data_IF_998234960435
#
_entry.id   IF_998234960435
#
_cell.length_a   1.000
_cell.length_b   1.000
_cell.length_c   1.000
_cell.angle_alpha   90.00
_cell.angle_beta   90.00
_cell.angle_gamma   90.00
#
_symmetry.space_group_name_H-M   'P 1'
#
loop_
_entity.id
_entity.type
_entity.pdbx_description
1 polymer ?
#
# COMPACT_ATOMS: atom_id res chain seq x y z
N UNK A 1 -84.51 23.61 10.37
CA UNK A 1 -84.03 22.70 9.51
C UNK A 1 -82.54 21.74 9.47
N UNK A 2 -82.19 20.87 9.74
CA UNK A 2 -81.11 19.95 10.01
C UNK A 2 -81.18 19.09 8.58
N UNK A 3 -80.28 19.69 7.53
CA UNK A 3 -79.74 18.99 6.24
C UNK A 3 -78.79 17.97 6.56
N UNK A 4 -79.36 16.45 6.65
CA UNK A 4 -78.35 15.72 6.75
C UNK A 4 -77.35 15.20 5.26
N UNK A 5 -76.11 15.33 5.28
CA UNK A 5 -74.97 14.91 4.78
C UNK A 5 -75.33 13.27 4.32
N UNK A 6 -75.50 13.11 3.04
CA UNK A 6 -75.67 11.45 2.82
C UNK A 6 -74.37 10.70 2.85
N UNK A 7 -74.77 9.71 3.17
CA UNK A 7 -73.62 8.56 4.02
C UNK A 7 -72.65 7.91 2.76
N UNK A 8 -73.11 8.16 1.51
CA UNK A 8 -72.59 7.84 0.57
C UNK A 8 -70.54 8.27 0.44
N UNK A 9 -70.34 9.18 0.68
CA UNK A 9 -69.32 10.19 0.46
C UNK A 9 -67.94 9.90 0.75
N UNK A 10 -68.31 8.50 2.44
CA UNK A 10 -67.53 8.71 3.26
C UNK A 10 -66.29 7.20 2.94
N UNK A 11 -67.07 6.47 2.04
CA UNK A 11 -66.14 5.27 1.89
C UNK A 11 -65.09 5.19 0.63
N UNK A 12 -64.91 6.41 -0.19
CA UNK A 12 -64.10 6.75 -1.36
C UNK A 12 -63.09 6.94 -0.73
N UNK A 13 -63.05 8.05 0.05
CA UNK A 13 -61.87 8.59 0.96
C UNK A 13 -60.94 7.09 1.78
N UNK A 14 -61.74 6.89 2.09
CA UNK A 14 -61.15 5.81 3.18
C UNK A 14 -60.63 4.21 2.43
N UNK A 15 -60.74 4.20 1.42
CA UNK A 15 -59.91 3.11 0.28
C UNK A 15 -58.30 4.22 -0.03
N UNK A 16 -58.25 5.04 -0.70
CA UNK A 16 -57.77 5.87 -1.87
C UNK A 16 -56.30 6.40 -0.23
N UNK A 17 -56.42 6.23 0.97
CA UNK A 17 -55.32 6.75 1.56
C UNK A 17 -54.57 5.20 2.12
N UNK A 18 -55.46 4.16 2.44
CA UNK A 18 -54.29 3.32 2.21
C UNK A 18 -53.23 2.61 1.19
N UNK A 19 -54.00 2.93 0.01
CA UNK A 19 -53.09 2.37 -1.34
C UNK A 19 -52.28 3.63 -1.26
N UNK A 20 -52.50 4.72 -0.92
CA UNK A 20 -51.37 6.20 -1.15
C UNK A 20 -50.05 5.31 0.09
N UNK A 21 -50.25 5.14 0.78
CA UNK A 21 -49.54 5.07 2.45
C UNK A 21 -48.88 3.40 1.96
N UNK A 22 -49.38 2.75 1.25
CA UNK A 22 -49.05 1.38 0.59
C UNK A 22 -47.60 1.54 -0.42
N UNK A 23 -47.99 2.67 -1.29
CA UNK A 23 -47.26 3.14 -1.96
C UNK A 23 -46.11 4.01 -1.40
N UNK A 24 -46.36 4.74 -0.30
CA UNK A 24 -45.05 5.47 -0.06
C UNK A 24 -43.85 4.43 1.09
N UNK A 25 -44.43 3.16 1.41
CA UNK A 25 -43.86 1.96 2.13
C UNK A 25 -42.91 1.47 1.15
N UNK A 26 -42.96 1.35 -0.36
CA UNK A 26 -42.24 0.77 -0.60
C UNK A 26 -40.73 2.10 -1.93
N UNK A 27 -41.11 3.03 -1.87
CA UNK A 27 -40.11 3.83 -2.26
C UNK A 27 -39.24 4.13 -0.61
N UNK A 28 -39.38 3.82 -0.01
CA UNK A 28 -38.03 3.60 1.05
C UNK A 28 -36.94 2.61 1.16
N UNK A 29 -37.47 1.71 0.38
CA UNK A 29 -36.36 0.61 0.68
C UNK A 29 -35.26 0.71 -0.68
N UNK A 30 -35.63 1.56 -1.93
CA UNK A 30 -35.07 1.47 -3.08
C UNK A 30 -33.87 2.66 -2.93
N UNK A 31 -33.69 4.11 -2.09
CA UNK A 31 -33.16 4.87 -1.64
C UNK A 31 -31.85 4.30 -1.26
N UNK A 32 -31.99 3.33 -0.33
CA UNK A 32 -31.00 2.65 0.47
C UNK A 32 -30.06 1.79 -0.60
N UNK A 33 -30.66 1.09 -1.57
CA UNK A 33 -30.02 0.12 -2.21
C UNK A 33 -29.41 1.13 -3.31
N UNK A 34 -29.96 2.15 -3.96
CA UNK A 34 -29.61 3.07 -4.98
C UNK A 34 -28.46 3.65 -3.91
N UNK A 35 -28.73 3.95 -3.52
CA UNK A 35 -27.41 4.84 -2.36
C UNK A 35 -26.28 3.73 -2.05
N UNK A 36 -26.25 2.37 -1.67
CA UNK A 36 -25.39 1.47 -1.46
C UNK A 36 -24.91 1.35 -3.02
N UNK A 37 -25.90 1.18 -4.06
CA UNK A 37 -25.18 1.12 -5.66
C UNK A 37 -23.81 2.45 -6.26
N UNK A 38 -24.77 3.22 -5.76
CA UNK A 38 -24.06 4.73 -5.91
C UNK A 38 -22.67 4.71 -5.10
N UNK A 39 -22.36 4.10 -3.77
CA UNK A 39 -21.68 4.65 -2.88
C UNK A 39 -20.38 3.27 -3.60
N UNK A 40 -20.62 2.13 -4.40
CA UNK A 40 -20.03 0.79 -5.08
C UNK A 40 -19.50 1.39 -6.15
N UNK A 41 -20.47 2.51 -6.96
CA UNK A 41 -20.54 2.69 -8.25
C UNK A 41 -19.19 3.83 -8.60
N UNK A 42 -18.40 4.82 -7.25
CA UNK A 42 -17.57 5.96 -7.98
C UNK A 42 -16.30 5.11 -6.80
N UNK A 43 -15.35 4.67 -7.50
CA UNK A 43 -14.06 4.47 -6.90
C UNK A 43 -13.85 3.17 -6.74
N UNK A 44 -12.56 2.65 -6.74
CA UNK A 44 -11.98 1.82 -6.19
C UNK A 44 -12.16 1.30 -4.67
N UNK A 45 -11.64 -0.06 -4.23
CA UNK A 45 -12.73 -0.18 -2.88
C UNK A 45 -11.23 -0.40 -1.99
N UNK A 46 -10.09 -0.55 -2.31
CA UNK A 46 -8.70 -0.24 -1.79
C UNK A 46 -7.43 -0.15 -2.40
N UNK A 47 -6.45 0.20 -2.30
CA UNK A 47 -5.64 0.41 -2.87
C UNK A 47 -4.20 -0.76 -1.94
N UNK A 48 -3.56 -1.34 -3.13
CA UNK A 48 -2.40 -2.05 -2.55
C UNK A 48 -0.68 -1.53 -2.90
N UNK A 49 0.05 -1.79 -2.23
CA UNK A 49 1.67 -1.01 -2.69
C UNK A 49 2.43 -2.27 -3.14
N UNK A 50 3.30 -2.52 -4.16
CA UNK A 50 4.68 -3.33 -4.21
C UNK A 50 5.61 -2.24 -4.73
N UNK A 51 6.38 -2.61 -3.39
CA UNK A 51 7.88 -1.39 -3.54
C UNK A 51 9.07 -2.24 -3.38
N UNK A 52 9.87 -2.40 -4.59
CA UNK A 52 11.18 -2.82 -4.76
C UNK A 52 12.67 -1.81 -4.82
N UNK A 53 13.22 -2.65 -4.05
CA UNK A 53 14.96 -2.10 -4.19
C UNK A 53 15.51 -3.25 -4.75
N UNK A 54 15.78 -3.33 -5.90
CA UNK A 54 16.45 -4.29 -6.90
C UNK A 54 18.10 -4.12 -6.35
N UNK A 55 18.64 -3.15 -6.02
CA UNK A 55 19.98 -3.01 -5.43
C UNK A 55 20.34 -3.40 -4.29
N UNK A 56 22.06 -4.28 -4.22
CA UNK A 56 22.43 -4.49 -3.46
C UNK A 56 23.92 -3.62 -3.13
N UNK A 57 24.28 -3.89 -1.84
CA UNK A 57 25.69 -3.36 -1.48
C UNK A 57 25.73 -2.07 -0.84
N UNK A 58 26.87 -1.44 -0.41
CA UNK A 58 26.75 -0.50 0.40
C UNK A 58 26.97 0.70 0.01
N UNK A 59 27.52 0.98 -1.54
CA UNK A 59 27.47 2.38 -2.57
C UNK A 59 25.93 2.18 -2.94
N UNK A 60 25.29 1.31 -3.40
CA UNK A 60 23.62 1.68 -3.39
C UNK A 60 22.63 2.04 -2.14
N UNK A 61 23.44 2.68 -0.98
CA UNK A 61 22.55 3.12 0.60
C UNK A 61 21.23 3.48 -0.43
N UNK A 62 21.48 4.30 -1.18
CA UNK A 62 19.86 5.13 -1.91
C UNK A 62 18.66 4.66 -2.20
N UNK A 63 19.06 3.41 -2.82
CA UNK A 63 17.99 2.38 -3.26
C UNK A 63 17.42 2.15 -2.15
N UNK A 64 17.54 1.87 -1.20
CA UNK A 64 16.60 1.20 0.14
C UNK A 64 16.77 2.34 0.93
N UNK A 65 17.00 3.12 0.85
CA UNK A 65 16.52 4.60 1.57
C UNK A 65 15.45 5.11 0.86
N UNK A 66 15.45 5.09 -0.38
CA UNK A 66 14.29 5.24 -1.50
C UNK A 66 13.08 4.91 -1.20
N UNK A 67 13.33 3.39 -1.48
CA UNK A 67 12.34 2.54 -0.96
C UNK A 67 11.22 2.71 0.37
N UNK A 68 12.37 2.54 0.95
CA UNK A 68 11.73 3.02 2.81
C UNK A 68 11.28 4.31 3.11
N UNK A 69 11.35 4.96 2.33
CA UNK A 69 10.79 6.62 2.41
C UNK A 69 9.41 6.31 1.72
N UNK A 70 9.45 6.01 0.34
CA UNK A 70 8.36 5.50 0.18
C UNK A 70 6.96 4.43 0.66
N UNK A 71 7.81 3.68 1.46
CA UNK A 71 6.83 2.79 2.03
C UNK A 71 6.55 3.47 3.31
N UNK A 72 7.17 4.62 3.61
CA UNK A 72 6.97 4.91 5.35
C UNK A 72 5.72 6.80 4.46
N UNK A 73 5.84 6.92 3.16
CA UNK A 73 5.00 8.28 2.73
C UNK A 73 3.27 7.44 2.58
N UNK A 74 3.84 6.26 2.21
CA UNK A 74 2.39 5.15 1.81
C UNK A 74 1.72 4.94 3.18
N UNK A 75 2.25 4.49 4.36
CA UNK A 75 2.09 3.95 5.49
C UNK A 75 1.20 5.26 6.19
N UNK A 76 1.62 6.86 5.85
CA UNK A 76 1.52 7.69 7.05
C UNK A 76 0.30 7.91 6.11
N UNK A 77 0.04 8.14 4.48
CA UNK A 77 -1.51 7.88 4.09
C UNK A 77 -2.69 7.15 4.05
N UNK A 78 -1.94 6.09 5.07
CA UNK A 78 -3.11 5.06 5.78
C UNK A 78 -3.00 3.46 5.35
N UNK A 79 -1.93 3.33 4.33
CA UNK A 79 -2.14 1.62 3.35
C UNK A 79 -1.64 1.12 4.54
N UNK A 80 -1.99 -0.24 5.01
CA UNK A 80 -1.81 -1.13 6.42
C UNK A 80 -0.94 -1.85 5.57
N UNK A 81 0.39 -2.10 6.18
CA UNK A 81 1.27 -3.28 6.42
C UNK A 81 0.75 -4.47 5.16
N UNK A 82 -0.53 -5.30 6.15
CA UNK A 82 -1.02 -6.07 4.66
C UNK A 82 -1.29 -6.07 3.60
N UNK A 83 -1.27 -4.53 2.95
CA UNK A 83 -1.62 -4.21 1.96
C UNK A 83 -0.38 -3.90 1.08
N UNK A 84 1.07 -3.61 1.53
CA UNK A 84 2.27 -3.55 1.28
C UNK A 84 3.15 -4.32 0.88
N UNK A 85 3.39 -4.51 -0.09
CA UNK A 85 4.67 -5.89 -0.52
C UNK A 85 5.92 -4.73 -0.35
N UNK A 86 6.84 -5.45 0.52
CA UNK A 86 8.49 -4.74 0.48
C UNK A 86 9.60 -5.39 0.31
N UNK A 87 9.72 -5.50 -0.77
CA UNK A 87 11.53 -6.27 -1.42
C UNK A 87 12.30 -5.32 -0.94
N UNK A 88 13.79 -6.14 -0.45
CA UNK A 88 14.99 -5.26 0.19
C UNK A 88 15.71 -6.28 -0.49
N UNK A 89 16.53 -5.58 -1.76
CA UNK A 89 17.62 -6.55 -2.06
C UNK A 89 18.67 -6.40 -1.09
N UNK A 90 19.16 -5.52 -0.26
CA UNK A 90 19.89 -5.75 1.07
C UNK A 90 19.53 -4.75 2.08
N UNK A 91 20.71 -5.09 3.73
CA UNK A 91 19.63 -4.60 4.48
C UNK A 91 20.95 -3.47 4.76
N UNK A 92 21.03 -2.62 4.72
CA UNK A 92 21.96 -1.07 4.72
C UNK A 92 21.70 -0.83 6.68
N UNK A 93 20.60 -1.01 7.23
CA UNK A 93 20.41 -0.72 8.48
C UNK A 93 21.76 -2.58 9.52
N UNK A 94 21.72 -3.30 9.42
CA UNK A 94 22.56 -4.37 9.47
C UNK A 94 23.75 -4.27 8.71
N UNK A 95 24.04 -3.07 7.51
CA UNK A 95 25.66 -3.26 7.35
C UNK A 95 26.54 -3.07 8.45
N UNK A 96 27.89 -3.70 7.89
CA UNK A 96 28.93 -3.39 9.30
C UNK A 96 29.77 -1.80 8.62
N UNK A 97 29.46 -1.36 7.59
CA UNK A 97 29.75 0.14 7.10
C UNK A 97 29.03 0.97 7.95
N UNK A 98 28.01 0.57 7.92
CA UNK A 98 27.02 1.62 8.66
C UNK A 98 27.33 2.41 9.97
N UNK A 99 27.59 3.45 10.22
CA UNK A 99 27.69 3.82 11.43
C UNK A 99 27.24 4.58 12.42
N UNK A 100 26.10 4.20 11.93
CA UNK A 100 24.88 3.89 12.74
C UNK A 100 23.98 3.17 12.73
N UNK A 101 24.03 2.20 13.36
CA UNK A 101 23.56 0.65 13.56
C UNK A 101 22.45 0.75 13.39
N UNK A 102 20.95 -0.43 12.80
CA UNK A 102 19.87 -0.42 13.06
C UNK A 102 19.21 1.16 12.38
N UNK A 103 19.71 1.59 11.89
CA UNK A 103 19.24 2.92 10.88
C UNK A 103 19.40 3.36 9.99
N UNK A 104 18.56 3.48 9.29
CA UNK A 104 18.37 4.31 7.75
C UNK A 104 18.12 5.88 7.08
N UNK A 105 18.76 5.99 6.95
CA UNK A 105 18.25 8.04 7.04
C UNK A 105 18.06 8.30 5.04
N UNK A 106 17.36 8.87 4.92
CA UNK A 106 17.17 9.84 3.88
C UNK A 106 17.32 11.11 3.41
N UNK A 107 17.75 11.93 4.36
CA UNK A 107 18.27 13.28 3.98
C UNK A 107 19.37 13.69 5.14
N UNK A 108 20.07 14.49 4.76
CA UNK A 108 21.63 14.79 5.22
C UNK A 108 21.39 15.15 6.91
N UNK A 109 20.09 15.84 7.21
CA UNK A 109 20.05 16.17 8.75
C UNK A 109 19.76 14.94 10.14
N UNK A 110 19.66 13.86 9.34
CA UNK A 110 19.68 12.32 10.28
C UNK A 110 18.72 12.64 11.08
N UNK A 111 17.13 13.68 10.82
CA UNK A 111 16.59 13.52 11.76
C UNK A 111 15.20 12.28 12.19
N UNK A 112 15.46 11.44 10.58
CA UNK A 112 14.60 10.74 10.63
C UNK A 112 15.00 9.55 10.29
N UNK A 113 14.67 7.97 10.82
CA UNK A 113 15.01 6.89 10.48
C UNK A 113 14.23 6.34 10.05
N UNK A 114 14.01 5.84 8.21
CA UNK A 114 13.28 5.60 7.45
C UNK A 114 12.68 3.97 7.84
N UNK A 115 14.15 3.00 8.66
CA UNK A 115 13.82 1.96 8.87
C UNK A 115 13.14 1.61 9.61
N UNK A 116 13.37 2.59 10.80
CA UNK A 116 12.46 2.49 12.37
C UNK A 116 12.48 1.05 12.81
N UNK A 117 10.90 0.68 14.03
CA UNK A 117 10.57 -0.26 14.60
C UNK A 117 9.22 -0.62 13.80
N UNK A 118 8.68 -0.03 12.55
CA UNK A 118 7.37 0.03 12.33
C UNK A 118 7.47 -0.41 10.54
N UNK A 119 8.75 -1.34 9.76
CA UNK A 119 8.87 -1.61 8.36
C UNK A 119 8.55 -3.27 8.67
N UNK A 120 7.98 -3.58 7.82
CA UNK A 120 7.95 -5.13 7.52
C UNK A 120 8.05 -5.44 6.52
N UNK A 121 9.19 -5.88 5.94
CA UNK A 121 10.40 -6.34 5.00
C UNK A 121 9.60 -7.98 4.62
N UNK A 122 8.75 -7.88 3.50
CA UNK A 122 8.38 -9.20 2.90
C UNK A 122 9.30 -10.08 2.14
N UNK A 123 10.15 -9.66 1.46
CA UNK A 123 11.22 -10.30 0.69
C UNK A 123 12.66 -9.84 1.06
N UNK A 124 13.33 -10.25 1.49
CA UNK A 124 14.68 -9.94 2.11
C UNK A 124 15.92 -10.45 1.56
N UNK A 125 16.92 -9.59 1.14
CA UNK A 125 18.39 -9.82 0.31
C UNK A 125 18.29 -10.70 -0.78
N UNK A 126 18.71 -12.41 -0.68
CA UNK A 126 18.67 -13.02 -1.54
C UNK A 126 17.32 -13.59 -2.40
N UNK A 127 15.50 -13.43 -1.29
CA UNK A 127 14.56 -13.76 -1.86
C UNK A 127 14.36 -12.42 -2.97
N UNK A 128 14.81 -11.30 -3.32
CA UNK A 128 15.06 -10.33 -3.65
C UNK A 128 15.35 -10.40 -5.26
N UNK A 129 14.42 -11.83 -6.51
CA UNK A 129 14.72 -12.23 -7.31
C UNK A 129 13.71 -11.87 -8.38
N UNK A 130 14.15 -11.69 -9.77
CA UNK A 130 13.13 -11.48 -10.63
C UNK A 130 11.74 -12.47 -10.70
N UNK A 131 12.16 -13.50 -10.22
CA UNK A 131 11.29 -14.61 -10.36
C UNK A 131 10.18 -14.79 -9.23
N UNK A 132 10.74 -14.32 -7.90
CA UNK A 132 9.87 -13.80 -6.82
C UNK A 132 8.79 -12.50 -7.26
N UNK A 133 9.46 -12.01 -7.95
CA UNK A 133 8.85 -10.63 -7.89
C UNK A 133 7.47 -11.00 -9.43
N UNK A 134 7.76 -11.50 -10.29
CA UNK A 134 7.15 -11.40 -11.09
C UNK A 134 6.01 -12.82 -10.41
N UNK A 135 6.40 -13.33 -9.84
CA UNK A 135 5.45 -14.51 -9.20
C UNK A 135 4.34 -13.48 -8.50
N UNK A 136 4.79 -12.68 -7.76
CA UNK A 136 3.55 -11.90 -6.86
C UNK A 136 2.95 -11.47 -7.50
N UNK A 137 3.51 -10.64 -8.45
CA UNK A 137 2.77 -10.03 -9.76
C UNK A 137 1.55 -11.07 -10.06
N UNK A 138 1.95 -12.20 -10.50
CA UNK A 138 1.28 -13.29 -11.10
C UNK A 138 0.22 -13.71 -10.05
N UNK A 139 0.47 -13.89 -8.96
CA UNK A 139 -0.16 -14.72 -7.78
C UNK A 139 0.65 -16.22 -8.14
N UNK A 140 1.42 -16.85 -8.50
CA UNK A 140 2.08 -18.03 -8.83
C UNK A 140 2.83 -18.14 -7.59
N UNK A 141 2.49 -18.08 -6.20
CA UNK A 141 3.28 -18.13 -5.12
C UNK A 141 2.64 -19.43 -4.31
N UNK A 142 3.47 -20.09 -3.78
CA UNK A 142 3.54 -21.51 -3.12
C UNK A 142 1.76 -21.33 -2.17
N UNK A 143 1.00 -22.16 -2.01
CA UNK A 143 0.42 -22.27 -0.84
C UNK A 143 0.97 -21.85 0.54
N UNK A 144 1.95 -22.83 0.75
CA UNK A 144 3.08 -23.00 1.65
C UNK A 144 3.39 -21.18 2.08
N UNK A 145 3.42 -20.39 1.32
CA UNK A 145 4.12 -19.02 1.61
C UNK A 145 3.35 -18.44 2.63
N UNK A 146 3.53 -17.85 3.30
CA UNK A 146 2.08 -16.56 4.36
C UNK A 146 1.98 -15.44 3.72
N UNK A 147 0.48 -15.04 4.16
CA UNK A 147 0.04 -14.13 3.57
C UNK A 147 0.78 -12.63 3.31
N UNK A 148 1.62 -12.44 4.10
CA UNK A 148 2.49 -10.91 3.66
C UNK A 148 3.15 -11.09 2.40
N UNK A 149 3.85 -12.30 1.94
CA UNK A 149 4.42 -12.40 0.62
C UNK A 149 3.31 -12.34 -0.86
N UNK A 150 2.24 -12.09 -0.22
CA UNK A 150 0.90 -12.01 -1.34
C UNK A 150 0.36 -10.74 -1.83
N UNK A 151 0.46 -10.44 -3.26
CA UNK A 151 -0.74 -9.22 -3.45
C UNK A 151 -1.96 -10.15 -4.13
N UNK A 152 -2.91 -10.08 -2.88
CA UNK A 152 -4.23 -9.98 -2.91
C UNK A 152 -5.37 -8.80 -3.02
N UNK A 153 -4.53 -8.38 -4.28
CA UNK A 153 -5.82 -7.53 -5.30
C UNK A 153 -6.12 -8.24 -6.05
N UNK A 154 -7.84 -7.49 -6.25
CA UNK A 154 -8.60 -7.42 -7.14
C UNK A 154 -9.09 -6.86 -8.32
N UNK A 155 -10.28 -6.61 -9.17
CA UNK A 155 -10.56 -5.53 -10.35
C UNK A 155 -10.92 -4.61 -9.28
N UNK A 156 -11.18 -4.60 -8.14
CA UNK A 156 -11.35 -3.14 -7.44
C UNK A 156 -10.01 -2.37 -6.51
N UNK A 157 -8.69 -3.39 -6.89
CA UNK A 157 -7.79 -2.73 -6.12
C UNK A 157 -7.22 -1.80 -7.20
N UNK A 158 -7.01 -1.10 -6.39
CA UNK A 158 -5.97 0.04 -7.23
C UNK A 158 -4.21 -0.24 -6.77
N UNK A 159 -3.04 -0.14 -7.79
CA UNK A 159 -1.81 -0.56 -7.49
C UNK A 159 -1.08 0.37 -7.92
N UNK A 160 -0.18 0.54 -6.90
CA UNK A 160 1.48 1.59 -6.87
C UNK A 160 2.25 0.08 -7.07
N UNK A 161 2.78 0.55 -7.77
CA UNK A 161 4.33 -0.21 -8.09
C UNK A 161 4.98 0.76 -8.12
N UNK A 162 6.23 0.95 -7.14
CA UNK A 162 7.72 2.05 -7.20
C UNK A 162 8.47 0.77 -7.34
N UNK A 163 9.65 1.11 -7.81
CA UNK A 163 10.89 -0.26 -8.46
C UNK A 163 12.28 1.58 -8.31
N UNK A 164 13.25 1.07 -7.64
CA UNK A 164 14.05 1.31 -7.63
C UNK A 164 15.39 0.58 -7.61
N UNK A 165 16.76 1.61 -8.50
CA UNK A 165 17.71 0.60 -9.18
C UNK A 165 18.63 0.71 -10.39
N UNK A 166 19.57 -0.01 -10.40
CA UNK A 166 20.27 0.35 -12.04
C UNK A 166 19.66 -0.26 -13.12
N UNK A 167 19.74 0.33 -13.99
CA UNK A 167 19.12 0.04 -15.19
C UNK A 167 19.18 0.49 -16.46
N UNK A 168 18.64 0.79 -17.58
CA UNK A 168 19.22 0.87 -18.47
C UNK A 168 18.04 0.69 -19.77
N UNK A 169 18.40 0.81 -21.21
CA UNK A 169 17.54 0.58 -22.34
C UNK A 169 16.38 -1.04 -22.14
N UNK A 170 15.58 -0.37 -21.63
CA UNK A 170 14.61 -1.85 -21.61
C UNK A 170 14.53 -3.24 -20.66
N UNK A 171 15.61 -2.87 -19.47
CA UNK A 171 16.28 -3.73 -18.38
C UNK A 171 16.31 -2.82 -17.18
N UNK A 172 16.23 -3.65 -16.03
CA UNK A 172 16.46 -2.85 -14.53
C UNK A 172 17.11 -4.10 -13.59
N UNK A 173 18.46 -4.44 -13.20
CA UNK A 173 19.42 -5.08 -12.66
C UNK A 173 18.66 -5.28 -11.15
N UNK A 174 18.56 -6.69 -10.93
CA UNK A 174 18.55 -7.28 -9.65
C UNK A 174 19.66 -7.89 -9.22
N UNK A 175 20.01 -7.49 -7.76
CA UNK A 175 20.66 -8.19 -7.13
C UNK A 175 22.47 -8.12 -8.04
N UNK A 176 22.71 -6.94 -9.03
CA UNK A 176 23.75 -7.08 -9.66
C UNK A 176 23.74 -8.59 -10.39
N UNK A 177 22.83 -9.52 -10.74
CA UNK A 177 23.13 -10.39 -11.25
C UNK A 177 22.05 -11.00 -12.78
N UNK A 178 21.00 -10.68 -12.24
CA UNK A 178 19.96 -10.76 -12.95
C UNK A 178 19.46 -9.52 -13.70
N UNK A 179 18.60 -9.80 -14.69
CA UNK A 179 18.04 -8.25 -15.32
C UNK A 179 16.17 -8.76 -15.82
N UNK A 180 15.60 -7.68 -15.32
CA UNK A 180 14.11 -7.86 -15.68
C UNK A 180 13.74 -6.97 -16.56
N UNK A 181 13.10 -7.25 -17.99
CA UNK A 181 12.89 -6.66 -19.16
C UNK A 181 11.77 -5.74 -19.19
N UNK A 182 11.93 -4.45 -20.00
CA UNK A 182 10.29 -4.24 -20.23
C UNK A 182 9.27 -4.74 -21.15
N UNK A 183 9.98 -5.77 -21.98
CA UNK A 183 8.59 -6.97 -21.84
C UNK A 183 8.45 -8.01 -21.06
N UNK A 184 8.87 -8.68 -20.28
CA UNK A 184 8.38 -9.40 -18.94
C UNK A 184 7.57 -8.70 -18.18
N UNK A 185 8.01 -7.63 -17.75
CA UNK A 185 7.08 -6.43 -16.86
C UNK A 185 5.92 -6.50 -17.83
N UNK A 186 5.68 -5.97 -19.34
CA UNK A 186 4.50 -6.08 -20.13
C UNK A 186 3.84 -6.85 -19.85
N UNK A 187 4.02 -8.28 -20.12
CA UNK A 187 3.71 -9.62 -19.89
C UNK A 187 2.90 -9.79 -18.27
N UNK A 188 3.92 -9.55 -17.40
CA UNK A 188 3.03 -9.52 -16.13
C UNK A 188 1.80 -8.64 -15.71
N UNK A 189 1.93 -7.41 -16.29
CA UNK A 189 0.69 -6.87 -16.68
C UNK A 189 -0.19 -7.33 -17.16
N UNK A 190 -0.23 -7.74 -18.55
CA UNK A 190 -1.35 -8.38 -19.32
C UNK A 190 -1.92 -9.42 -18.45
N UNK A 191 -0.80 -10.59 -17.40
CA UNK A 191 -1.36 -11.46 -16.93
C UNK A 191 -2.59 -10.81 -15.51
N UNK A 192 -1.69 -10.19 -14.97
CA UNK A 192 -2.32 -9.33 -14.15
C UNK A 192 -4.01 -9.09 -14.61
N UNK A 193 -4.17 -8.32 -15.62
CA UNK A 193 -5.25 -7.84 -16.14
C UNK A 193 -6.29 -8.95 -16.91
N UNK A 194 -5.91 -9.86 -17.37
CA UNK A 194 -6.35 -11.06 -17.52
C UNK A 194 -7.35 -11.87 -16.41
N UNK A 195 -6.54 -11.49 -15.54
CA UNK A 195 -7.04 -12.49 -14.46
C UNK A 195 -7.88 -11.63 -13.39
N UNK A 196 -8.25 -10.19 -13.78
CA UNK A 196 -9.19 -9.11 -13.03
C UNK A 196 -8.44 -8.94 -11.77
N UNK A 197 -7.03 -8.49 -11.69
CA UNK A 197 -6.53 -8.40 -10.33
C UNK A 197 -5.91 -6.88 -9.83
N UNK A 198 -6.95 -6.05 -11.14
CA UNK A 198 -6.45 -4.62 -10.54
C UNK A 198 -7.28 -3.77 -11.27
N UNK A 199 -7.82 -2.79 -10.64
CA UNK A 199 -8.85 -1.64 -11.51
C UNK A 199 -7.89 -0.67 -12.07
N UNK A 200 -6.73 -0.54 -11.45
CA UNK A 200 -5.67 0.71 -11.96
C UNK A 200 -4.35 0.54 -11.53
N UNK A 201 -3.16 0.63 -12.39
CA UNK A 201 -1.91 0.43 -12.05
C UNK A 201 -1.57 1.81 -12.11
N UNK A 202 -0.78 2.40 -10.89
CA UNK A 202 0.12 3.34 -11.06
C UNK A 202 1.68 2.74 -11.24
N UNK A 203 2.54 2.64 -11.69
CA UNK A 203 4.04 1.97 -12.52
C UNK A 203 5.14 3.36 -11.90
N UNK A 204 5.44 3.75 -10.73
CA UNK A 204 6.84 4.41 -11.29
C UNK A 204 7.87 3.95 -10.55
N UNK A 205 9.61 4.39 -11.85
CA UNK A 205 10.10 3.75 -11.95
C UNK A 205 11.18 5.00 -11.59
N UNK A 206 12.06 4.67 -10.63
CA UNK A 206 13.46 5.45 -10.50
C UNK A 206 14.51 4.74 -11.00
N UNK A 207 15.10 4.75 -12.46
CA UNK A 207 16.94 4.27 -12.93
C UNK A 207 16.87 5.36 -13.86
N UNK A 208 18.34 4.64 -14.44
CA UNK A 208 18.60 5.51 -15.75
C UNK A 208 18.24 4.67 -17.14
N UNK A 209 17.17 5.50 -17.57
CA UNK A 209 16.99 5.40 -18.98
C UNK A 209 15.42 4.52 -18.39
N UNK A 210 14.69 4.60 -17.26
CA UNK A 210 13.85 4.34 -17.05
C UNK A 210 12.15 4.63 -17.68
N UNK A 211 12.18 5.18 -18.68
CA UNK A 211 11.18 5.86 -20.05
C UNK A 211 10.89 4.50 -20.85
N UNK A 212 12.32 3.91 -20.80
CA UNK A 212 12.63 2.13 -21.65
C UNK A 212 11.37 1.17 -21.28
N UNK A 213 11.17 1.74 -19.97
CA UNK A 213 10.59 -0.07 -18.80
C UNK A 213 9.08 -0.11 -19.08
N UNK A 214 8.45 1.00 -19.79
CA UNK A 214 6.92 0.98 -20.04
C UNK A 214 6.80 1.32 -21.48
N UNK A 215 7.41 1.48 -22.08
CA UNK A 215 7.36 1.26 -23.58
C UNK A 215 6.41 0.11 -24.37
N UNK A 216 6.46 -1.00 -23.43
CA UNK A 216 6.10 -2.10 -24.12
C UNK A 216 4.90 -2.51 -23.11
N UNK A 217 4.43 -1.37 -22.94
CA UNK A 217 2.77 -1.68 -22.03
C UNK A 217 2.30 -2.18 -22.90
N UNK A 218 0.83 -2.61 -23.02
CA UNK A 218 0.01 -2.90 -23.59
C UNK A 218 -1.29 -3.03 -22.99
N UNK A 219 -1.60 -3.26 -21.53
CA UNK A 219 -2.91 -3.87 -21.21
C UNK A 219 -3.15 -2.40 -20.56
N UNK A 220 -4.55 -2.28 -20.69
CA UNK A 220 -5.29 -1.00 -20.00
C UNK A 220 -5.42 -0.68 -18.45
N UNK A 221 -5.75 0.82 -18.52
CA UNK A 221 -5.46 0.90 -16.46
C UNK A 221 -4.48 1.10 -16.13
N UNK A 222 -3.02 1.66 -17.19
CA UNK A 222 -2.14 1.52 -16.57
C UNK A 222 -1.74 3.05 -16.67
N UNK A 223 -0.82 3.89 -15.55
CA UNK A 223 -0.38 4.76 -15.44
C UNK A 223 0.98 4.62 -15.49
N UNK A 224 2.16 5.42 -16.22
CA UNK A 224 3.33 5.14 -15.69
C UNK A 224 4.43 6.27 -15.52
N UNK A 225 5.41 6.13 -14.52
CA UNK A 225 6.17 7.72 -14.76
C UNK A 225 7.46 6.88 -14.44
N UNK A 226 8.70 7.91 -14.84
CA UNK A 226 10.23 7.36 -15.07
C UNK A 226 10.69 8.60 -14.61
N UNK A 227 11.85 8.48 -13.75
CA UNK A 227 12.84 9.59 -13.23
C UNK A 227 13.58 9.82 -14.16
N UNK A 228 13.73 9.24 -15.48
CA UNK A 228 15.17 9.64 -16.73
C UNK A 228 14.34 9.23 -18.21
N UNK A 229 14.26 9.70 -18.84
CA UNK A 229 14.08 9.47 -20.45
C UNK A 229 14.93 8.57 -21.29
N UNK A 230 14.86 7.90 -22.07
CA UNK A 230 15.66 6.78 -23.08
C UNK A 230 16.72 7.81 -23.30
N UNK A 231 18.53 7.20 -23.48
CA UNK A 231 19.45 7.97 -23.29
C UNK A 231 19.70 8.76 -21.93
N UNK A 232 19.27 9.08 -20.83
CA UNK A 232 19.41 10.01 -20.33
C UNK A 232 19.88 9.20 -19.26
N UNK A 233 20.44 9.36 -18.17
CA UNK A 233 20.92 9.01 -16.60
C UNK A 233 19.97 9.54 -15.68
N UNK A 234 19.51 8.56 -15.06
CA UNK A 234 19.19 9.22 -13.58
C UNK A 234 20.61 9.47 -12.37
N UNK A 235 20.15 10.37 -11.51
CA UNK A 235 20.92 10.91 -10.65
C UNK A 235 20.72 10.59 -9.61
N UNK A 236 22.23 10.09 -8.41
CA UNK A 236 21.83 10.76 -6.87
C UNK A 236 21.82 11.84 -6.43
N UNK A 237 21.39 12.02 -5.43
CA UNK A 237 21.24 13.20 -4.42
C UNK A 237 21.80 13.32 -2.81
N UNK A 238 22.08 14.36 -2.28
CA UNK A 238 22.20 13.83 -1.05
C UNK A 238 23.24 13.12 -0.87
N UNK A 239 24.33 13.68 -1.06
CA UNK A 239 25.61 13.16 -0.49
C UNK A 239 26.32 13.03 1.06
N UNK A 240 26.40 12.18 1.49
CA UNK A 240 26.68 11.97 2.61
C UNK A 240 28.38 11.69 3.27
N UNK A 241 29.06 12.57 3.56
CA UNK A 241 30.44 12.08 4.53
C UNK A 241 30.75 11.26 5.72
N UNK A 242 29.27 11.20 6.77
CA UNK A 242 29.60 9.79 7.40
C UNK A 242 29.60 8.60 6.97
N UNK A 243 28.15 8.57 6.26
CA UNK A 243 28.01 7.45 5.61
C UNK A 243 29.07 7.34 4.62
N UNK A 244 29.34 7.91 3.74
CA UNK A 244 30.49 7.96 2.37
C UNK A 244 29.70 7.85 1.29
N UNK A 245 28.27 8.18 1.17
CA UNK A 245 27.67 7.90 -0.07
C UNK A 245 26.73 8.64 0.09
N UNK A 246 26.14 8.09 -0.91
CA UNK A 246 24.68 9.21 -1.53
C UNK A 246 23.90 8.37 -0.77
N UNK A 247 22.28 9.12 -0.12
CA UNK A 247 21.50 8.62 0.65
C UNK A 247 20.27 8.75 -0.15
N UNK A 248 19.94 9.15 -0.65
CA UNK A 248 18.28 9.66 -1.84
C UNK A 248 19.14 9.14 -3.28
N UNK A 249 18.41 9.29 -4.82
CA UNK A 249 18.41 9.84 -5.59
C UNK A 249 17.16 11.04 -5.96
N UNK A 250 17.76 11.62 -6.99
CA UNK A 250 17.26 12.91 -7.11
C UNK A 250 15.88 13.33 -7.38
N UNK A 251 15.53 12.61 -8.37
CA UNK A 251 13.89 12.23 -8.74
C UNK A 251 12.55 11.57 -7.45
N UNK A 252 13.50 10.35 -6.43
CA UNK A 252 12.65 10.46 -5.30
C UNK A 252 12.63 11.33 -4.31
N UNK A 253 14.02 11.90 -3.92
CA UNK A 253 14.07 13.19 -3.48
C UNK A 253 12.78 14.30 -3.69
N UNK A 254 12.76 14.75 -4.74
CA UNK A 254 11.95 15.43 -5.07
C UNK A 254 9.97 15.03 -5.09
N UNK A 255 9.84 13.86 -5.43
CA UNK A 255 8.74 12.97 -5.35
C UNK A 255 8.40 12.70 -3.68
N UNK A 256 9.32 12.92 -2.57
CA UNK A 256 8.82 12.62 -1.30
C UNK A 256 8.94 13.70 -0.90
N UNK A 257 9.00 14.82 -1.14
CA UNK A 257 9.15 16.51 -0.39
C UNK A 257 7.89 16.56 -1.08
N UNK A 258 7.36 16.42 -2.01
CA UNK A 258 6.08 16.64 -2.91
C UNK A 258 5.14 15.94 -1.73
N UNK A 259 5.37 14.36 -1.30
CA UNK A 259 4.07 13.28 -0.87
C UNK A 259 4.15 13.95 0.97
N UNK A 260 4.90 14.62 1.17
CA UNK A 260 5.13 14.85 2.30
C UNK A 260 4.46 16.01 2.98
N UNK A 261 3.61 16.80 1.68
CA UNK A 261 2.65 17.79 1.77
C UNK A 261 1.37 17.02 1.83
N UNK A 262 1.11 16.15 1.09
CA UNK A 262 0.27 15.81 0.88
C UNK A 262 -0.27 14.70 2.15
N UNK A 263 -1.54 14.87 2.84
CA UNK A 263 -2.52 14.39 3.23
C UNK A 263 -3.99 13.11 2.72
N UNK A 264 -4.49 12.46 3.71
CA UNK A 264 -5.86 11.87 3.01
C UNK A 264 -6.61 12.40 2.60
N UNK A 265 -6.96 13.77 3.09
CA UNK A 265 -8.04 14.48 2.91
C UNK A 265 -7.26 15.93 1.30
N UNK A 266 -6.27 15.53 1.11
CA UNK A 266 -5.96 16.00 -0.28
C UNK A 266 -6.56 15.89 -1.45
N UNK A 267 -6.73 17.36 -2.45
CA UNK A 267 -7.11 17.02 -3.57
C UNK A 267 -5.90 17.13 -4.79
N UNK A 268 -5.01 17.06 -4.26
CA UNK A 268 -4.17 17.19 -5.01
C UNK A 268 -4.35 16.08 -6.60
N UNK A 269 -3.54 16.52 -8.11
CA UNK A 269 -4.22 15.77 -8.79
C UNK A 269 -2.72 14.95 -9.62
N UNK A 270 -2.42 13.78 -10.35
CA UNK A 270 -1.75 13.25 -10.84
C UNK A 270 -1.23 14.51 -11.94
N UNK A 271 -1.65 15.66 -12.53
CA UNK A 271 -0.64 15.91 -12.71
C UNK A 271 0.25 17.24 -12.03
N UNK A 272 0.27 17.55 -11.25
CA UNK A 272 0.86 17.94 -10.17
C UNK A 272 2.08 16.66 -9.68
N UNK A 273 1.83 15.54 -9.45
CA UNK A 273 2.76 14.61 -9.31
C UNK A 273 4.01 14.47 -10.59
N UNK A 274 3.52 15.21 -12.09
CA UNK A 274 4.05 14.75 -13.36
C UNK A 274 5.01 16.11 -12.65
N UNK A 275 4.87 17.07 -12.13
CA UNK A 275 6.04 18.52 -12.82
C UNK A 275 6.87 18.37 -11.23
N UNK A 276 6.54 17.19 -10.30
CA UNK A 276 7.59 17.84 -8.75
C UNK A 276 9.30 17.75 -9.41
N UNK A 277 9.53 17.03 -10.47
CA UNK A 277 10.62 17.14 -10.86
C UNK A 277 11.20 17.77 -12.35
N UNK A 278 11.29 18.82 -12.45
CA UNK A 278 11.58 19.53 -13.71
C UNK A 278 13.17 19.72 -13.81
N UNK A 279 13.40 19.27 -15.31
CA UNK A 279 14.75 18.84 -16.00
C UNK A 279 16.00 19.94 -14.93
N UNK A 280 15.35 21.18 -14.64
CA UNK A 280 16.11 22.05 -13.50
C UNK A 280 16.89 21.31 -12.30
N UNK A 281 16.07 20.40 -11.53
CA UNK A 281 16.05 19.80 -10.37
C UNK A 281 16.75 18.54 -10.94
N UNK A 282 16.30 17.65 -11.22
CA UNK A 282 16.60 16.37 -11.64
C UNK A 282 17.59 16.22 -12.65
N UNK A 283 18.18 17.02 -13.33
CA UNK A 283 19.22 16.75 -14.40
C UNK A 283 18.68 16.27 -15.27
N UNK A 284 17.85 15.43 -15.02
CA UNK A 284 17.24 13.91 -16.18
C UNK A 284 16.34 14.85 -16.56
N UNK A 285 15.42 14.46 -17.00
CA UNK A 285 13.96 14.43 -17.17
C UNK A 285 12.99 13.59 -17.33
N UNK A 286 12.16 13.48 -15.87
CA UNK A 286 11.78 12.67 -15.68
C UNK A 286 10.19 12.04 -16.82
N UNK A 287 9.77 11.25 -17.56
CA UNK A 287 9.05 10.76 -18.05
C UNK A 287 7.41 10.14 -17.11
N UNK A 288 6.26 10.41 -18.26
CA UNK A 288 5.21 10.13 -18.03
C UNK A 288 4.45 9.86 -19.13
N UNK A 289 4.02 8.05 -18.93
CA UNK A 289 2.71 7.65 -19.86
C UNK A 289 1.37 7.50 -19.12
N UNK A 290 0.37 7.91 -20.09
CA UNK A 290 -0.77 8.09 -19.52
C UNK A 290 -2.18 7.26 -20.86
N UNK A 291 -1.42 6.99 -21.95
CA UNK A 291 -2.50 6.14 -23.51
C UNK A 291 -2.97 4.94 -22.96
N UNK A 292 -2.60 4.69 -21.62
CA UNK A 292 -3.25 3.38 -21.28
C UNK A 292 -4.59 3.66 -20.46
N UNK A 293 -4.23 4.65 -19.98
CA UNK A 293 -5.21 4.97 -18.88
C UNK A 293 -6.45 5.72 -19.16
N UNK A 294 -7.73 4.98 -18.99
CA UNK A 294 -8.77 5.70 -19.24
C UNK A 294 -9.36 6.82 -18.74
N UNK A 295 -8.73 7.66 -17.35
CA UNK A 295 -9.53 8.61 -16.81
C UNK A 295 -8.43 10.19 -16.92
N UNK A 296 -8.60 10.90 -17.40
CA UNK A 296 -8.14 12.13 -17.23
C UNK A 296 -7.02 12.84 -16.28
N UNK A 297 -5.39 12.59 -16.05
CA UNK A 297 -4.71 12.44 -15.30
C UNK A 297 -5.06 13.98 -14.44
N UNK A 298 -5.89 14.97 -14.71
CA UNK A 298 -6.49 16.22 -14.08
C UNK A 298 -7.03 15.68 -13.09
N UNK A 299 -8.32 14.55 -13.20
CA UNK A 299 -9.23 14.34 -12.11
C UNK A 299 -8.99 12.89 -11.20
N UNK A 300 -7.80 12.81 -11.45
CA UNK A 300 -7.32 11.26 -10.83
C UNK A 300 -6.19 11.65 -9.12
N UNK A 301 -6.87 12.06 -7.88
CA UNK A 301 -6.20 12.31 -6.90
C UNK A 301 -5.17 11.05 -6.91
N UNK A 302 -3.81 11.76 -6.33
CA UNK A 302 -2.87 11.01 -5.44
C UNK A 302 -3.28 10.06 -4.53
N UNK A 303 -3.92 10.43 -3.66
CA UNK A 303 -4.89 8.98 -2.63
C UNK A 303 -5.24 8.47 -3.14
N UNK A 304 -6.07 8.19 -4.83
CA UNK A 304 -6.55 7.09 -5.17
C UNK A 304 -5.33 5.86 -5.63
N UNK A 305 -3.61 6.43 -5.37
CA UNK A 305 -3.17 5.23 -5.29
C UNK A 305 -2.09 5.01 -4.16
N UNK A 306 -1.76 6.38 -3.30
CA UNK A 306 -0.50 6.10 -2.25
C UNK A 306 -1.41 6.56 -0.67
N UNK A 307 -2.94 6.85 -1.06
CA UNK A 307 -4.16 6.88 0.16
C UNK A 307 -4.86 5.56 0.53
N UNK A 308 -5.09 5.70 1.70
CA UNK A 308 -5.97 4.31 2.60
C UNK A 308 -7.28 5.12 1.57
N UNK A 309 -7.95 3.70 0.63
CA UNK A 309 -9.49 4.31 0.60
C UNK A 309 -10.37 3.56 2.28
N UNK A 310 -10.99 4.85 3.01
CA UNK A 310 -11.72 5.17 4.38
C UNK A 310 -13.05 5.41 3.55
N UNK A 311 -14.07 4.98 3.32
CA UNK A 311 -15.49 5.49 2.86
C UNK A 311 -15.68 5.37 4.27
N UNK A 312 -15.80 6.40 5.09
CA UNK A 312 -16.49 6.75 6.47
C UNK A 312 -17.36 7.48 6.24
N UNK A 313 -18.77 7.41 5.79
CA UNK A 313 -19.81 8.19 5.60
C UNK A 313 -20.34 8.34 7.93
N UNK A 314 -20.75 9.37 8.51
CA UNK A 314 -20.99 9.74 9.60
C UNK A 314 -22.50 9.74 9.11
N UNK A 315 -23.48 9.03 9.67
CA UNK A 315 -24.52 8.90 9.88
C UNK A 315 -25.17 9.43 11.06
N UNK A 316 -25.74 10.59 11.22
CA UNK A 316 -26.50 11.42 12.19
C UNK A 316 -27.72 10.20 12.62
N UNK A 317 -28.56 9.40 11.77
CA UNK A 317 -29.52 9.03 11.54
C UNK A 317 -29.52 7.48 12.07
N UNK A 318 -29.91 7.43 13.15
CA UNK A 318 -30.24 5.65 13.79
C UNK A 318 -31.02 4.50 13.02
N UNK A 319 -29.88 3.90 12.16
CA UNK A 319 -29.97 2.64 11.46
C UNK A 319 -30.61 1.71 12.35
N UNK A 320 -32.34 1.19 12.60
CA UNK A 320 -32.54 0.54 13.19
C UNK A 320 -32.67 -0.84 12.17
N UNK A 321 -31.96 -1.61 12.68
CA UNK A 321 -31.56 -3.42 11.90
C UNK A 321 -32.85 -4.32 12.49
N UNK A 322 -33.65 -4.33 11.62
CA UNK A 322 -34.64 -5.32 12.03
C UNK A 322 -33.90 -7.25 12.42
N UNK A 323 -34.05 -7.38 13.65
CA UNK A 323 -33.91 -8.34 13.69
C UNK A 323 -34.61 -9.65 12.90
N UNK A 324 -35.74 -9.17 12.34
CA UNK A 324 -36.79 -9.97 11.68
C UNK A 324 -36.34 -10.50 10.36
N UNK A 325 -35.05 -9.95 9.33
CA UNK A 325 -34.89 -10.14 7.98
C UNK A 325 -34.95 -11.63 8.31
N UNK A 326 -35.81 -12.68 7.65
CA UNK A 326 -35.98 -14.22 7.61
C UNK A 326 -34.43 -14.03 6.42
N UNK A 327 -33.36 -14.54 6.78
CA UNK A 327 -32.47 -15.84 5.35
C UNK A 327 -33.30 -16.30 4.79
N UNK A 328 -33.66 -16.35 3.56
CA UNK A 328 -33.95 -17.30 2.57
C UNK A 328 -33.49 -18.67 3.38
N UNK A 329 -34.51 -19.34 3.88
CA UNK A 329 -34.30 -20.71 4.14
C UNK A 329 -33.70 -21.45 2.68
N UNK A 330 -32.48 -21.50 2.70
CA UNK A 330 -32.19 -22.64 1.73
C UNK A 330 -32.47 -24.52 2.44
N UNK A 331 -33.38 -24.96 2.10
CA UNK A 331 -33.69 -26.28 3.56
C UNK A 331 -32.65 -26.86 2.68
N UNK A 332 -31.85 -27.43 3.38
CA UNK A 332 -30.63 -28.77 3.07
C UNK A 332 -30.89 -29.27 4.46
N UNK A 333 -31.40 -30.90 4.37
CA UNK A 333 -31.72 -31.50 5.29
C UNK A 333 -30.81 -31.92 6.34
N UNK A 334 -31.57 -31.79 7.28
CA UNK A 334 -30.68 -32.30 9.22
C UNK A 334 -29.74 -33.48 9.12
N UNK A 335 -28.86 -33.05 9.42
CA UNK A 335 -27.77 -33.75 10.05
C UNK A 335 -27.60 -33.87 11.15
N UNK A 336 -27.64 -34.88 11.76
CA UNK A 336 -27.71 -34.93 13.32
C UNK A 336 -26.45 -34.72 14.15
N UNK A 337 -26.12 -33.50 14.73
CA UNK A 337 -25.33 -33.28 15.47
C UNK A 337 -25.36 -32.75 16.75
N UNK A 338 -24.96 -33.31 17.66
CA UNK A 338 -25.08 -33.32 19.18
C UNK A 338 -25.28 -31.78 19.44
N UNK A 339 -26.02 -30.57 20.31
CA UNK A 339 -25.76 -29.62 20.82
C UNK A 339 -25.19 -29.83 22.36
N UNK A 340 -23.70 -29.58 21.67
CA UNK A 340 -22.92 -28.99 23.35
C UNK A 340 -23.17 -27.34 23.15
N UNK A 341 -23.33 -26.61 24.40
CA UNK A 341 -23.69 -25.06 24.20
C UNK A 341 -22.09 -24.60 23.71
N UNK A 342 -21.70 -24.32 22.44
CA UNK A 342 -21.08 -23.68 22.36
C UNK A 342 -20.93 -22.24 22.89
N UNK A 343 -19.68 -22.28 24.02
CA UNK A 343 -19.27 -20.63 24.20
C UNK A 343 -18.56 -19.56 23.58
N UNK A 344 -19.29 -18.86 23.23
CA UNK A 344 -18.45 -18.07 22.84
C UNK A 344 -17.33 -17.13 23.79
N UNK A 345 -16.10 -17.08 23.44
CA UNK A 345 -14.84 -16.19 23.82
C UNK A 345 -15.18 -14.60 24.04
N UNK A 346 -15.03 -14.16 25.31
CA UNK A 346 -15.06 -12.79 25.44
C UNK A 346 -14.22 -12.01 24.00
N UNK A 347 -14.46 -11.27 23.54
CA UNK A 347 -13.20 -10.94 22.41
C UNK A 347 -12.45 -9.57 23.20
N UNK A 348 -12.44 -9.37 24.16
CA UNK A 348 -11.77 -8.12 24.55
C UNK A 348 -11.70 -8.31 26.34
N UNK A 349 -10.91 -8.75 26.87
CA UNK A 349 -10.90 -9.00 28.45
C UNK A 349 -10.11 -7.20 28.61
N UNK A 350 -11.17 -6.61 29.07
CA UNK A 350 -10.35 -4.93 29.45
C UNK A 350 -10.73 -5.10 31.28
N UNK A 351 -10.78 -6.09 32.11
CA UNK A 351 -10.34 -6.33 33.42
C UNK A 351 -9.11 -6.36 33.22
N UNK A 352 -8.59 -7.21 32.79
CA UNK A 352 -7.12 -7.86 33.08
C UNK A 352 -5.92 -6.22 32.95
N UNK A 353 -6.48 -5.39 31.47
CA UNK A 353 -5.70 -4.31 31.47
C UNK A 353 -5.10 -3.53 32.85
N UNK A 354 -6.50 -3.16 33.28
CA UNK A 354 -6.01 -2.13 34.69
C UNK A 354 -5.58 -2.77 36.00
N UNK A 355 -5.62 -4.24 35.98
CA UNK A 355 -4.96 -4.47 37.38
C UNK A 355 -3.53 -5.19 37.38
N UNK A 356 -2.45 -4.70 36.06
CA UNK A 356 -1.53 -5.07 35.44
C UNK A 356 -0.51 -4.12 35.57
N UNK A 357 -1.13 -2.74 35.52
CA UNK A 357 -0.54 -1.27 36.04
C UNK A 357 -0.62 -0.83 37.21
N UNK A 358 -0.95 -1.90 38.24
CA UNK A 358 -0.42 -1.47 40.26
C UNK A 358 -0.29 -2.73 40.77
N UNK A 359 0.84 -3.20 40.86
CA UNK A 359 1.87 -4.03 41.89
C UNK A 359 2.69 -3.73 41.95
N UNK A 360 3.66 -4.51 43.18
CA UNK A 360 4.68 -4.09 43.59
C UNK A 360 5.85 -4.65 42.97
N UNK A 361 6.76 -4.18 42.31
CA UNK A 361 8.38 -4.88 41.86
C UNK A 361 8.57 -5.14 43.17
N UNK A 362 8.89 -5.95 43.67
CA UNK A 362 10.07 -6.83 44.38
C UNK A 362 11.90 -7.17 43.96
N UNK A 363 12.41 -5.68 43.83
CA UNK A 363 13.96 -5.78 43.53
C UNK A 363 14.59 -6.96 44.03
N UNK A 364 14.74 -7.91 43.08
CA UNK A 364 16.12 -9.45 43.06
C UNK A 364 17.11 -8.57 43.06
N UNK A 365 17.71 -8.54 43.82
CA UNK A 365 18.99 -8.59 43.07
C UNK A 365 20.18 -10.08 42.92
N UNK A 366 20.82 -9.93 41.60
CA UNK A 366 21.28 -10.65 41.01
C UNK A 366 23.12 -10.88 41.26
N UNK A 367 23.83 -11.89 41.77
CA UNK A 367 25.23 -11.52 42.44
C UNK A 367 25.84 -11.40 41.36
N UNK A 368 26.89 -10.27 41.81
CA UNK A 368 28.67 -10.49 40.30
C UNK A 368 29.13 -11.29 40.81
N UNK A 369 29.44 -12.05 39.89
CA UNK A 369 30.83 -13.14 39.04
C UNK A 369 31.37 -12.34 38.80
N UNK A 370 32.76 -12.07 39.73
CA UNK A 370 33.46 -11.59 39.30
C UNK A 370 34.92 -12.77 38.32
N UNK A 371 35.38 -12.25 37.20
CA UNK A 371 36.55 -12.53 36.53
C UNK A 371 37.31 -11.78 36.13
N UNK A 372 38.53 -11.79 36.79
CA UNK A 372 39.50 -10.94 36.56
C UNK A 372 40.91 -11.53 35.92
N UNK A 373 41.48 -10.83 34.69
CA UNK A 373 42.71 -10.80 34.91
C UNK A 373 42.89 -11.53 33.33
N UNK A 374 43.75 -10.80 32.16
CA UNK A 374 44.47 -11.23 31.17
C UNK A 374 44.69 -12.10 30.86
N UNK A 375 44.72 -11.64 28.75
CA UNK A 375 45.88 -11.81 28.08
C UNK A 375 45.28 -11.24 26.72
N UNK A 376 46.25 -9.94 26.38
CA UNK A 376 47.39 -10.16 24.66
C UNK A 376 46.40 -9.29 23.91
N UNK A 377 46.87 -8.18 23.59
CA UNK A 377 46.45 -7.79 22.15
C UNK A 377 47.38 -8.42 20.77
N UNK A 378 46.38 -8.45 20.20
CA UNK A 378 47.61 -8.76 18.76
C UNK A 378 47.20 -7.77 17.51
N UNK A 379 47.52 -6.74 17.09
CA UNK A 379 47.01 -5.82 15.78
C UNK A 379 47.76 -7.27 14.54
N UNK A 380 46.94 -7.22 14.18
CA UNK A 380 47.04 -7.89 12.46
C UNK A 380 46.29 -6.42 11.67
N UNK A 381 47.21 -5.67 10.40
CA UNK A 381 47.37 -5.10 9.72
C UNK A 381 47.54 -5.85 7.80
N UNK A 382 46.91 -4.87 7.35
CA UNK A 382 47.14 -5.45 5.62
C UNK A 382 46.05 -6.63 5.34
N UNK A 383 45.90 -6.00 3.93
CA UNK A 383 45.99 -5.67 2.81
C UNK A 383 45.01 -4.78 1.77
N UNK A 384 44.82 -3.77 1.68
CA UNK A 384 44.35 -3.64 0.17
C UNK A 384 45.05 -4.03 -1.20
N UNK A 385 44.22 -4.82 -1.74
CA UNK A 385 44.12 -4.75 -3.62
C UNK A 385 43.17 -4.28 -4.12
#
# INVERSE_FOLDING_TARGET
MAASIPLQCRLCLAAVIPLLLSCFSLATADGVQDQAEQFFRSGHTNNWAVLVCTSRFWFNYRHVANTLSVYRSVKRLGIPDSHIVLMLADDMACNPRNPNPATVFSHKNMDLNVYGDDVEVDYRSYEVTVENFLRVLTSRIPASAPRSKRLLSDDRSNILIYMTGHGGNGFLKFQDSEEITNVELADAFEQMWQKRRYNELLFIIDTCQGASMYERFYSPNIMALASSQVGEDSLSHQPDLGIGVHLMDRYTFYVLEFLEEIHPASQTNMNDLFQVCPKSLCVSTPGHRTDLFQRDPEHVLITDFFGSVRKVEITTETISLDPNLACPDTRHAPDEVATEPLKYAEQLPVAQIIHQMLGPQKIKTVPWLIFNSSLRFRKILWMLE
#
